data_IF_166662442736
#
_entry.id   IF_166662442736
#
_cell.length_a   1.000
_cell.length_b   1.000
_cell.length_c   1.000
_cell.angle_alpha   90.00
_cell.angle_beta   90.00
_cell.angle_gamma   90.00
#
_symmetry.space_group_name_H-M   'P 1'
#
loop_
_entity.id
_entity.type
_entity.pdbx_description
1 polymer ?
#
# COMPACT_ATOMS: atom_id res chain seq x y z
N UNK A 1 -1.43 1.29 -22.37
CA UNK A 1 -1.49 2.33 -21.79
C UNK A 1 -1.68 1.87 -20.72
N UNK A 2 -0.24 2.41 -19.81
CA UNK A 2 0.16 2.77 -18.62
C UNK A 2 -1.04 3.95 -18.10
N UNK A 3 -2.29 3.36 -17.53
CA UNK A 3 -3.00 4.32 -16.60
C UNK A 3 -2.13 4.76 -15.19
N UNK A 4 -1.54 5.67 -14.96
CA UNK A 4 -1.21 6.07 -14.04
C UNK A 4 -2.05 6.64 -12.49
N UNK A 5 -1.72 5.18 -11.92
CA UNK A 5 -2.10 4.72 -10.82
C UNK A 5 -0.76 5.19 -9.56
N UNK A 6 -1.17 5.94 -8.96
CA UNK A 6 -0.72 6.95 -8.05
C UNK A 6 -0.56 6.29 -6.78
N UNK A 7 -1.89 5.01 -6.44
CA UNK A 7 -2.29 4.34 -5.20
C UNK A 7 -1.44 3.25 -5.30
N UNK A 8 -1.16 2.76 -4.31
CA UNK A 8 -0.33 1.21 -3.99
C UNK A 8 -1.31 0.98 -3.03
N UNK A 9 -1.32 -1.06 -3.16
CA UNK A 9 -1.32 -1.50 -2.30
C UNK A 9 -0.62 -1.91 -1.37
N UNK A 10 -0.76 -2.13 -0.39
CA UNK A 10 0.09 -2.84 1.03
C UNK A 10 -0.08 -3.79 0.80
N UNK A 11 1.27 -5.10 1.23
CA UNK A 11 0.86 -6.22 1.94
C UNK A 11 -0.31 -6.48 2.76
N UNK A 12 -0.36 -5.26 4.05
CA UNK A 12 -1.53 -5.04 5.14
C UNK A 12 -2.96 -4.86 4.02
N UNK A 13 -3.09 -5.08 3.41
CA UNK A 13 -4.05 -4.71 2.36
C UNK A 13 -4.90 -2.78 2.61
N UNK A 14 -4.09 -2.20 3.16
CA UNK A 14 -3.67 -0.75 3.12
C UNK A 14 -3.67 0.07 1.88
N UNK A 15 -4.62 0.48 1.06
CA UNK A 15 -3.78 1.93 -0.09
C UNK A 15 -3.13 2.85 0.38
N UNK A 16 -2.10 2.89 0.13
CA UNK A 16 -0.95 4.16 0.12
C UNK A 16 -1.23 5.22 -0.90
N UNK A 17 -0.94 6.33 -1.19
CA UNK A 17 -1.03 7.38 -1.66
C UNK A 17 0.02 7.37 -2.64
N UNK A 18 1.41 6.64 -2.63
CA UNK A 18 2.23 6.49 -3.27
C UNK A 18 3.31 5.39 -2.47
N UNK A 19 4.71 5.60 -2.76
CA UNK A 19 5.79 4.57 -2.78
C UNK A 19 6.20 4.89 -1.13
N UNK A 20 6.45 6.29 -1.12
CA UNK A 20 7.11 6.68 0.14
C UNK A 20 5.93 6.93 1.17
N UNK A 21 5.26 6.95 1.10
CA UNK A 21 4.18 6.72 2.14
C UNK A 21 4.28 5.34 2.87
N UNK A 22 4.27 4.08 1.30
CA UNK A 22 4.22 2.55 2.36
C UNK A 22 5.79 2.33 3.07
N UNK A 23 7.07 3.41 2.34
CA UNK A 23 8.33 3.33 2.77
C UNK A 23 8.43 3.71 4.23
N UNK A 24 7.92 4.92 4.45
CA UNK A 24 7.57 5.63 5.92
C UNK A 24 7.00 4.53 6.70
N UNK A 25 5.72 4.43 6.48
CA UNK A 25 4.87 3.32 6.84
C UNK A 25 5.41 2.02 7.87
N UNK A 26 6.19 1.44 7.00
CA UNK A 26 7.45 0.28 7.10
C UNK A 26 8.49 0.50 7.82
N UNK A 27 9.24 2.09 7.79
CA UNK A 27 10.03 2.52 8.56
C UNK A 27 10.02 2.56 9.79
N UNK A 28 8.42 3.18 10.15
CA UNK A 28 7.65 3.43 11.63
C UNK A 28 7.32 2.51 12.34
N UNK A 29 7.53 1.12 11.53
CA UNK A 29 6.60 0.05 12.46
C UNK A 29 5.42 -0.63 11.79
N UNK A 30 5.06 -0.03 10.87
CA UNK A 30 4.28 -1.10 10.45
C UNK A 30 4.64 -2.37 9.61
N UNK A 31 3.53 -3.38 10.31
CA UNK A 31 4.32 -4.90 10.41
C UNK A 31 3.03 -5.83 9.81
N UNK A 32 2.91 -7.11 8.60
CA UNK A 32 2.40 -8.01 8.92
C UNK A 32 3.33 -8.89 9.26
N UNK A 33 2.75 -9.92 10.22
CA UNK A 33 3.15 -10.46 11.10
C UNK A 33 4.36 -10.61 11.32
N UNK A 34 4.99 -9.36 11.77
CA UNK A 34 6.41 -9.17 11.84
C UNK A 34 7.22 -8.97 11.00
N UNK A 35 6.61 -8.94 9.59
CA UNK A 35 7.10 -8.30 8.31
C UNK A 35 6.96 -6.91 7.92
N UNK A 36 7.98 -6.05 7.45
CA UNK A 36 7.92 -4.60 7.40
C UNK A 36 6.84 -4.79 6.03
N UNK A 37 5.67 -3.79 5.88
CA UNK A 37 4.65 -3.68 4.82
C UNK A 37 5.50 -3.37 3.43
N UNK A 38 5.02 -4.14 2.34
CA UNK A 38 5.57 -3.84 0.90
C UNK A 38 4.76 -3.71 0.30
N UNK A 39 4.93 -3.12 -0.94
CA UNK A 39 4.15 -3.25 -2.11
C UNK A 39 3.50 -4.86 -2.10
N UNK A 40 1.95 -5.05 -2.01
CA UNK A 40 1.09 -5.79 -3.07
C UNK A 40 1.30 -5.86 -4.29
N UNK A 41 0.46 -4.92 -4.85
CA UNK A 41 0.41 -4.58 -5.90
C UNK A 41 0.22 -3.09 -6.29
N UNK A 42 0.22 -2.61 -7.55
CA UNK A 42 -0.03 -1.47 -8.10
C UNK A 42 -1.52 -0.97 -8.05
N UNK A 43 -1.96 0.07 -7.75
CA UNK A 43 -3.36 0.57 -7.59
C UNK A 43 -4.20 0.35 -6.29
N UNK A 44 -4.68 0.76 -5.53
CA UNK A 44 -5.63 0.66 -4.73
C UNK A 44 -5.76 -1.00 -4.49
N UNK A 45 -6.15 -1.40 -3.01
CA UNK A 45 -6.74 -2.16 -3.02
C UNK A 45 -8.17 -2.37 -2.89
N UNK A 46 -8.39 -3.84 -2.81
CA UNK A 46 -9.93 -3.83 -3.35
C UNK A 46 -11.27 -4.22 -2.01
N UNK A 47 -10.51 -2.98 -1.23
CA UNK A 47 -11.52 -3.04 0.13
C UNK A 47 -12.16 -1.59 0.39
N UNK A 48 -11.17 -0.84 -0.38
CA UNK A 48 -11.63 0.81 -0.24
C UNK A 48 -12.38 1.25 -0.77
N UNK A 49 -13.38 0.21 -1.65
CA UNK A 49 -15.07 1.27 -1.86
C UNK A 49 -15.59 1.90 -0.29
N UNK A 50 -15.28 2.61 -0.27
CA UNK A 50 -16.43 2.78 0.78
C UNK A 50 -18.00 3.27 0.68
N UNK A 51 -18.33 2.55 0.32
CA UNK A 51 -19.85 2.29 0.29
C UNK A 51 -20.74 2.15 1.35
#
# INVERSE_FOLDING_TARGET
>A
MMLVIFKICGTDGVTYSNFCELNRAACLGQTVNGVPVKTLHYGPCKGSVVG
#
